data_IF_192933601633
#
_entry.id   IF_192933601633
#
_cell.length_a   1.000
_cell.length_b   1.000
_cell.length_c   1.000
_cell.angle_alpha   90.00
_cell.angle_beta   90.00
_cell.angle_gamma   90.00
#
_symmetry.space_group_name_H-M   'P 1'
#
loop_
_entity.id
_entity.type
_entity.pdbx_description
1 polymer ?
#
# COMPACT_ATOMS: atom_id res chain seq x y z
N UNK A 1 12.15 -13.39 19.35
CA UNK A 1 11.06 -13.34 18.04
C UNK A 1 10.54 -12.08 17.77
N UNK A 2 10.91 -11.77 16.54
CA UNK A 2 10.54 -10.53 16.06
C UNK A 2 9.31 -10.41 15.71
N UNK A 3 8.23 -9.78 16.83
CA UNK A 3 7.07 -9.08 16.23
C UNK A 3 7.17 -8.75 14.39
N UNK A 4 6.37 -9.55 13.62
CA UNK A 4 5.77 -9.33 12.09
C UNK A 4 5.75 -7.97 12.03
N UNK A 5 6.18 -7.43 11.08
CA UNK A 5 5.98 -6.26 10.51
C UNK A 5 4.34 -6.12 10.16
N UNK A 6 3.54 -4.59 10.36
CA UNK A 6 2.14 -4.56 9.72
C UNK A 6 1.53 -5.29 8.85
N UNK A 7 2.08 -5.54 7.26
CA UNK A 7 1.96 -6.06 6.01
C UNK A 7 1.91 -6.73 6.52
N UNK A 8 3.03 -7.55 6.96
CA UNK A 8 2.76 -9.03 7.35
C UNK A 8 1.77 -9.53 8.08
N UNK A 9 1.63 -9.16 9.51
CA UNK A 9 0.23 -9.73 9.85
C UNK A 9 -1.07 -9.18 9.54
N UNK A 10 -1.25 -7.98 8.60
CA UNK A 10 -2.70 -7.87 7.88
C UNK A 10 -2.83 -8.32 6.60
N UNK A 11 -1.67 -8.87 5.86
CA UNK A 11 -1.65 -10.76 5.49
C UNK A 11 -2.61 -11.57 5.83
N UNK A 12 -1.81 -11.97 7.00
CA UNK A 12 -2.24 -12.97 7.59
C UNK A 12 -3.74 -12.91 8.23
N UNK A 13 -3.83 -12.17 8.65
CA UNK A 13 -5.86 -11.23 8.84
C UNK A 13 -6.10 -11.31 7.83
N UNK A 14 -6.21 -11.46 6.53
CA UNK A 14 -6.89 -11.88 5.47
C UNK A 14 -6.90 -13.52 5.12
N UNK A 15 -5.60 -13.86 5.49
CA UNK A 15 -5.53 -14.95 5.19
C UNK A 15 -6.57 -16.50 6.40
N UNK A 16 -6.66 -15.35 7.59
CA UNK A 16 -7.96 -16.06 8.99
C UNK A 16 -9.43 -15.69 8.41
N UNK A 17 -9.49 -14.61 7.83
CA UNK A 17 -10.85 -13.71 7.79
C UNK A 17 -11.82 -14.89 6.37
N UNK A 18 -10.97 -15.21 5.41
CA UNK A 18 -10.92 -16.64 4.14
C UNK A 18 -11.62 -17.67 4.95
N UNK A 19 -10.73 -17.81 6.34
CA UNK A 19 -11.37 -19.49 7.07
C UNK A 19 -12.22 -18.94 8.23
N UNK A 20 -12.72 -18.07 8.13
CA UNK A 20 -13.91 -16.70 8.82
C UNK A 20 -13.53 -16.65 10.37
N UNK A 21 -12.24 -16.55 10.56
CA UNK A 21 -11.83 -16.63 12.03
C UNK A 21 -10.54 -15.43 12.23
N UNK A 22 -11.07 -14.34 11.48
CA UNK A 22 -9.97 -13.12 11.38
C UNK A 22 -10.86 -12.50 13.10
N UNK A 23 -9.97 -12.38 14.11
CA UNK A 23 -10.02 -11.47 15.61
C UNK A 23 -9.99 -10.18 14.56
N UNK A 24 -10.74 -9.43 15.56
CA UNK A 24 -9.86 -7.73 15.45
C UNK A 24 -8.46 -7.75 16.28
N UNK A 25 -7.56 -7.15 15.71
CA UNK A 25 -6.86 -6.47 16.14
C UNK A 25 -6.74 -4.88 16.40
N UNK A 26 -5.95 -4.76 17.11
CA UNK A 26 -5.50 -3.30 18.19
C UNK A 26 -4.32 -2.45 17.94
N UNK A 27 -4.29 -1.57 16.50
CA UNK A 27 -3.00 -1.08 16.27
C UNK A 27 -2.54 -0.03 17.72
N UNK A 28 -1.38 -0.61 18.26
CA UNK A 28 -1.04 0.47 19.60
C UNK A 28 -2.42 0.76 20.68
N UNK A 29 -2.97 -0.24 20.61
CA UNK A 29 -4.33 0.92 21.62
C UNK A 29 -5.02 1.68 20.70
N UNK A 30 -4.87 1.92 19.72
CA UNK A 30 -6.27 3.36 18.92
C UNK A 30 -7.13 2.79 18.41
N UNK A 31 -6.42 2.04 16.87
CA UNK A 31 -7.02 1.66 15.97
C UNK A 31 -7.80 0.06 15.95
N UNK A 32 -8.84 -0.48 15.64
CA UNK A 32 -8.82 -1.57 15.98
C UNK A 32 -9.31 -1.72 14.64
N UNK A 33 -8.50 -2.50 13.78
CA UNK A 33 -8.39 -3.31 12.51
C UNK A 33 -9.20 -4.92 12.41
N UNK A 34 -9.90 -4.82 11.62
CA UNK A 34 -10.60 -6.14 11.15
C UNK A 34 -10.38 -6.54 9.70
N UNK A 35 -9.84 -7.67 9.34
CA UNK A 35 -9.66 -7.98 7.83
C UNK A 35 -11.02 -8.65 7.67
N UNK A 36 -11.52 -8.22 6.19
CA UNK A 36 -12.62 -9.28 6.07
C UNK A 36 -12.20 -9.34 4.35
N UNK A 37 -12.52 -10.78 4.42
CA UNK A 37 -12.67 -11.43 2.34
C UNK A 37 -14.22 -11.41 2.38
N UNK A 38 -14.76 -10.86 1.13
CA UNK A 38 -16.20 -11.07 0.63
C UNK A 38 -16.39 -11.13 -0.47
N UNK A 39 -16.58 -12.25 -1.33
CA UNK A 39 -16.95 -12.62 -2.45
C UNK A 39 -15.54 -12.43 -3.37
N UNK A 40 -14.26 -12.90 -2.53
CA UNK A 40 -12.89 -12.73 -3.47
C UNK A 40 -12.19 -11.49 -3.19
N UNK A 41 -13.13 -10.52 -2.73
CA UNK A 41 -12.91 -8.92 -1.90
C UNK A 41 -12.40 -8.71 -1.03
N UNK A 42 -11.03 -8.37 -0.75
CA UNK A 42 -10.36 -8.04 0.66
C UNK A 42 -11.17 -6.65 1.01
N UNK A 43 -10.94 -6.43 2.41
CA UNK A 43 -11.67 -5.13 2.58
C UNK A 43 -10.94 -5.35 4.24
N UNK A 44 -10.88 -3.86 4.33
CA UNK A 44 -9.98 -3.51 6.05
C UNK A 44 -11.40 -2.65 6.59
N UNK A 45 -11.92 -3.09 7.79
CA UNK A 45 -12.93 -2.35 8.73
C UNK A 45 -11.72 -1.33 9.52
N UNK A 46 -11.56 -0.06 9.71
CA UNK A 46 -10.94 0.30 10.59
C UNK A 46 -11.62 1.41 11.38
N UNK A 47 -11.80 1.41 12.99
CA UNK A 47 -12.28 2.26 13.68
C UNK A 47 -11.58 3.12 15.07
N UNK A 48 -11.96 3.44 15.47
CA UNK A 48 -10.92 4.06 16.50
C UNK A 48 -11.71 3.18 17.90
N UNK A 49 -11.15 2.66 19.09
CA UNK A 49 -11.52 2.21 20.25
C UNK A 49 -11.90 3.58 21.08
N UNK A 50 -11.22 4.65 21.65
CA UNK A 50 -11.97 5.90 21.77
C UNK A 50 -11.25 7.44 21.45
N UNK A 51 -12.10 8.33 21.51
CA UNK A 51 -11.30 9.63 20.94
C UNK A 51 -11.13 9.95 19.23
N UNK A 52 -10.08 9.89 18.57
CA UNK A 52 -9.73 10.99 17.45
C UNK A 52 -9.98 10.44 16.36
N UNK A 53 -10.91 10.54 15.75
CA UNK A 53 -11.04 9.79 14.08
C UNK A 53 -9.55 9.51 13.52
N UNK A 54 -9.40 8.58 12.64
CA UNK A 54 -8.01 8.22 12.17
C UNK A 54 -7.96 9.38 10.75
N UNK A 55 -6.73 9.94 10.48
CA UNK A 55 -6.77 11.10 9.87
C UNK A 55 -7.08 10.20 8.32
N UNK A 56 -6.90 10.75 7.18
CA UNK A 56 -7.32 10.60 5.73
C UNK A 56 -5.53 9.99 5.20
N UNK A 57 -4.46 10.28 5.40
CA UNK A 57 -3.11 9.51 5.88
C UNK A 57 -3.08 8.87 6.22
N UNK A 58 -3.53 8.24 7.66
CA UNK A 58 -3.31 7.32 8.72
C UNK A 58 -4.43 5.90 7.58
N UNK A 59 -5.20 6.33 6.80
CA UNK A 59 -6.02 5.74 6.55
C UNK A 59 -5.45 4.86 4.69
N UNK A 60 -4.75 6.00 4.12
CA UNK A 60 -3.84 5.85 3.40
C UNK A 60 -2.83 4.63 3.43
N UNK A 61 -2.14 5.24 4.46
CA UNK A 61 -1.07 4.16 4.60
C UNK A 61 -1.31 2.61 5.45
N UNK A 62 -2.69 2.58 6.00
CA UNK A 62 -2.75 1.40 6.41
C UNK A 62 -3.58 0.51 4.81
N UNK A 63 -4.29 1.03 4.18
CA UNK A 63 -4.71 0.21 3.04
C UNK A 63 -3.85 0.14 2.14
N UNK A 64 -2.60 0.95 2.12
CA UNK A 64 -1.45 0.49 1.44
C UNK A 64 -0.07 -0.94 2.06
N UNK A 65 -0.32 -0.58 3.38
CA UNK A 65 -0.12 -1.73 3.93
C UNK A 65 -0.67 -3.01 4.06
N UNK A 66 -2.12 -2.80 3.98
CA UNK A 66 -3.15 -4.23 3.99
C UNK A 66 -3.07 -4.47 2.08
N UNK A 67 -2.29 -4.37 1.43
CA UNK A 67 -2.24 -4.37 0.32
C UNK A 67 -2.86 -3.83 -0.96
N UNK A 68 -3.77 -2.64 -0.75
CA UNK A 68 -4.61 -1.96 -1.85
C UNK A 68 -3.37 -1.24 -2.66
N UNK A 69 -3.44 -1.25 -3.78
CA UNK A 69 -2.95 -0.54 -4.58
C UNK A 69 -3.33 1.09 -5.02
N UNK A 70 -4.53 1.43 -4.87
CA UNK A 70 -5.30 2.10 -4.62
C UNK A 70 -6.47 2.35 -3.38
N UNK A 71 -6.05 2.87 -2.24
CA UNK A 71 -7.16 2.22 -0.91
C UNK A 71 -8.30 3.15 -1.41
N UNK A 72 -9.25 2.63 -1.21
CA UNK A 72 -10.75 3.94 -1.24
C UNK A 72 -11.14 3.55 0.31
N UNK A 73 -11.44 4.71 0.64
CA UNK A 73 -11.94 5.07 2.16
C UNK A 73 -13.25 5.25 1.96
N UNK A 74 -13.86 4.70 3.15
CA UNK A 74 -15.27 4.74 3.15
C UNK A 74 -15.90 5.18 4.35
N UNK A 75 -16.73 5.36 4.87
CA UNK A 75 -17.28 5.48 5.77
C UNK A 75 -18.69 4.36 6.34
N UNK A 76 -18.16 3.39 7.44
CA UNK A 76 -19.27 2.24 7.52
C UNK A 76 -19.37 1.99 8.75
N UNK A 77 -20.17 2.95 9.59
CA UNK A 77 -20.60 2.61 11.29
C UNK A 77 -21.13 1.39 11.61
N UNK A 78 -20.67 1.23 12.48
CA UNK A 78 -20.81 0.02 13.31
C UNK A 78 -21.43 0.43 14.69
N UNK A 79 -21.89 -0.73 15.36
CA UNK A 79 -22.88 -0.05 16.30
C UNK A 79 -21.35 -0.10 17.50
N UNK A 80 -20.59 -0.66 17.27
CA UNK A 80 -19.27 -0.19 18.31
C UNK A 80 -18.72 1.43 18.36
N UNK A 81 -18.94 1.84 16.89
CA UNK A 81 -17.74 3.11 16.58
C UNK A 81 -18.50 3.82 15.17
N UNK A 82 -19.24 4.94 15.45
CA UNK A 82 -20.00 6.00 14.35
C UNK A 82 -18.79 6.22 13.19
N UNK A 83 -17.71 6.53 13.97
CA UNK A 83 -16.52 6.89 12.85
C UNK A 83 -15.85 5.63 11.93
N UNK A 84 -16.00 4.34 12.33
CA UNK A 84 -16.00 3.27 11.71
C UNK A 84 -15.46 3.63 9.90
N UNK A 85 -14.85 3.09 9.52
CA UNK A 85 -14.57 3.58 7.92
C UNK A 85 -14.12 1.79 7.39
N UNK A 86 -14.23 1.58 6.15
CA UNK A 86 -14.35 0.71 4.91
C UNK A 86 -13.03 0.97 4.13
N UNK A 87 -11.94 0.54 3.95
CA UNK A 87 -10.60 0.30 3.19
C UNK A 87 -10.91 -0.70 2.30
N UNK A 88 -10.66 -0.39 0.96
CA UNK A 88 -11.02 -1.72 -0.14
C UNK A 88 -10.22 -0.86 -1.32
N UNK A 89 -9.85 -2.06 -2.17
CA UNK A 89 -9.22 -1.42 -3.76
C UNK A 89 -10.04 -1.21 -4.20
N UNK A 90 -9.78 0.15 -4.87
CA UNK A 90 -10.05 1.13 -5.76
C UNK A 90 -9.40 0.76 -7.09
N UNK A 91 -8.23 0.34 -7.27
CA UNK A 91 -7.87 0.09 -8.53
C UNK A 91 -8.59 -0.65 -9.44
N UNK A 92 -8.68 -0.94 -10.26
CA UNK A 92 -9.59 -1.15 -11.62
C UNK A 92 -9.11 -1.89 -12.91
N UNK A 93 -7.61 -1.24 -12.66
CA UNK A 93 -6.29 -1.46 -13.79
C UNK A 93 -6.20 -2.89 -14.07
N UNK A 94 -4.78 -3.16 -15.09
CA UNK A 94 -4.33 -4.28 -15.29
C UNK A 94 -3.21 -4.14 -14.50
N UNK A 95 -2.92 -5.17 -13.38
CA UNK A 95 -1.62 -5.53 -12.88
C UNK A 95 -0.68 -6.31 -14.21
N UNK A 96 0.85 -5.90 -13.92
CA UNK A 96 2.07 -6.73 -14.44
C UNK A 96 2.72 -7.16 -13.88
N UNK A 97 2.86 -8.57 -14.09
CA UNK A 97 3.92 -9.37 -13.51
C UNK A 97 5.35 -8.76 -14.97
N UNK A 98 6.22 -7.76 -14.02
CA UNK A 98 7.12 -6.94 -14.49
C UNK A 98 8.49 -7.80 -15.30
N UNK A 99 8.25 -7.44 -16.64
CA UNK A 99 10.04 -8.04 -16.93
C UNK A 99 10.63 -7.14 -16.98
N UNK A 100 11.31 -6.95 -16.33
CA UNK A 100 12.40 -5.48 -16.11
C UNK A 100 13.47 -5.47 -16.72
N UNK A 101 13.76 -4.70 -17.85
CA UNK A 101 15.06 -4.72 -18.81
C UNK A 101 15.91 -4.04 -18.34
N UNK A 102 17.13 -3.95 -18.83
CA UNK A 102 18.73 -3.61 -18.20
C UNK A 102 18.20 -2.24 -17.21
N UNK A 103 18.88 -2.83 -16.03
CA UNK A 103 19.05 -1.75 -14.92
C UNK A 103 20.56 -0.43 -15.28
N UNK A 104 19.45 0.70 -15.28
CA UNK A 104 20.60 1.88 -15.71
C UNK A 104 20.90 2.55 -14.00
N UNK A 105 21.96 2.18 -13.94
CA UNK A 105 22.36 3.36 -12.36
C UNK A 105 22.87 4.44 -13.01
N UNK A 106 22.67 5.82 -12.30
CA UNK A 106 23.09 6.85 -12.47
C UNK A 106 23.81 7.32 -11.42
N UNK A 107 24.93 8.52 -10.77
CA UNK A 107 25.76 8.73 -10.07
C UNK A 107 25.98 10.45 -10.56
N UNK A 108 24.92 10.69 -9.45
CA UNK A 108 24.99 12.64 -9.69
C UNK A 108 25.70 13.09 -8.49
N UNK A 109 26.21 14.39 -8.49
CA UNK A 109 26.99 15.04 -7.20
C UNK A 109 26.07 15.09 -6.09
N UNK A 110 24.96 15.05 -6.14
CA UNK A 110 24.10 15.08 -4.89
C UNK A 110 23.26 13.65 -4.80
N UNK A 111 23.18 12.92 -5.82
CA UNK A 111 22.27 11.65 -5.54
C UNK A 111 22.61 10.56 -6.49
N UNK A 112 22.39 8.94 -5.64
CA UNK A 112 22.82 8.10 -6.75
C UNK A 112 21.57 7.24 -7.01
N UNK A 113 21.57 6.47 -7.75
CA UNK A 113 20.23 5.75 -7.66
C UNK A 113 20.05 4.53 -8.94
N UNK A 114 18.95 3.66 -9.16
CA UNK A 114 18.95 3.36 -10.46
C UNK A 114 17.76 3.03 -11.12
N UNK A 115 17.16 3.00 -12.11
CA UNK A 115 16.17 3.01 -12.86
C UNK A 115 16.10 1.96 -13.87
N UNK A 116 14.74 1.05 -13.64
CA UNK A 116 15.02 0.04 -15.35
C UNK A 116 13.31 0.40 -15.85
N UNK A 117 13.09 -0.20 -16.35
CA UNK A 117 11.53 -0.38 -17.51
C UNK A 117 11.33 -1.20 -17.78
N UNK A 118 9.70 -1.80 -17.55
CA UNK A 118 9.20 -2.96 -17.73
C UNK A 118 9.40 -3.06 -19.03
N UNK A 119 9.76 -4.21 -19.93
CA UNK A 119 9.60 -4.09 -21.43
C UNK A 119 8.34 -4.32 -21.79
N UNK A 120 7.34 -5.01 -21.07
CA UNK A 120 6.16 -5.36 -21.05
C UNK A 120 5.05 -4.53 -21.07
N UNK A 121 4.93 -3.95 -19.91
CA UNK A 121 4.00 -2.23 -19.65
C UNK A 121 4.50 -1.57 -19.90
N UNK A 122 5.51 -0.93 -19.80
CA UNK A 122 6.65 -0.03 -20.25
C UNK A 122 6.85 1.23 -18.57
N UNK A 123 6.18 0.69 -17.77
CA UNK A 123 6.17 1.27 -16.27
C UNK A 123 7.51 1.50 -16.37
N UNK A 124 7.73 2.89 -15.64
CA UNK A 124 9.56 2.73 -14.95
C UNK A 124 9.64 2.22 -13.32
N UNK A 125 10.83 1.82 -13.06
CA UNK A 125 10.95 1.88 -11.34
C UNK A 125 12.28 2.29 -11.11
N UNK A 126 11.83 3.47 -10.45
CA UNK A 126 13.58 4.08 -9.70
C UNK A 126 13.69 4.13 -8.32
N UNK A 127 14.64 4.09 -7.99
CA UNK A 127 14.92 4.62 -6.60
C UNK A 127 16.10 5.52 -6.12
N UNK A 128 16.39 6.78 -5.30
CA UNK A 128 17.34 7.47 -5.80
C UNK A 128 17.82 7.73 -3.93
N UNK A 129 18.93 7.60 -3.89
CA UNK A 129 19.57 8.01 -2.46
C UNK A 129 20.02 9.52 -2.86
N UNK A 130 19.75 10.09 -1.68
CA UNK A 130 20.88 11.32 -1.31
C UNK A 130 21.89 11.20 -0.24
N UNK A 131 23.34 11.70 -1.54
CA UNK A 131 24.23 11.42 -0.60
C UNK A 131 24.42 12.04 0.99
N UNK A 132 23.80 12.94 1.27
CA UNK A 132 24.18 13.19 2.99
C UNK A 132 22.90 13.28 3.55
N UNK A 133 22.76 11.77 3.96
CA UNK A 133 21.99 11.88 5.44
C UNK A 133 20.33 11.60 5.02
N UNK A 134 19.84 11.61 3.83
CA UNK A 134 18.41 12.07 3.56
C UNK A 134 17.69 10.97 3.22
N UNK A 135 16.70 10.27 3.13
CA UNK A 135 15.69 9.46 3.09
C UNK A 135 15.92 8.82 1.70
N UNK A 136 15.72 7.86 1.47
CA UNK A 136 16.21 7.07 -0.56
C UNK A 136 14.29 7.59 -0.40
N UNK A 137 14.23 7.83 -1.88
CA UNK A 137 12.76 8.22 -2.21
C UNK A 137 12.92 6.97 -3.16
N UNK A 138 11.48 6.07 -3.65
CA UNK A 138 11.26 5.49 -4.47
C UNK A 138 10.09 5.70 -4.85
N UNK A 139 10.46 5.26 -6.37
CA UNK A 139 9.45 5.95 -7.49
C UNK A 139 8.49 5.05 -8.18
N UNK A 140 7.76 5.25 -8.70
CA UNK A 140 6.77 3.94 -9.57
C UNK A 140 6.24 4.93 -10.82
N UNK A 141 6.57 4.72 -12.12
CA UNK A 141 6.30 5.50 -13.28
C UNK A 141 6.97 7.00 -13.20
N UNK A 142 7.89 7.29 -12.42
CA UNK A 142 8.17 8.62 -12.56
C UNK A 142 7.40 9.46 -11.67
N UNK A 143 6.25 9.21 -11.38
CA UNK A 143 4.84 10.27 -10.63
C UNK A 143 4.59 9.83 -9.43
N UNK A 144 5.09 8.16 -9.00
CA UNK A 144 4.68 7.72 -7.96
C UNK A 144 5.63 7.74 -6.24
N UNK A 145 5.04 8.36 -5.66
CA UNK A 145 6.35 8.16 -4.54
C UNK A 145 6.09 7.59 -3.65
N UNK A 146 6.72 6.26 -3.24
CA UNK A 146 6.15 5.24 -2.35
C UNK A 146 7.02 4.99 -0.91
N UNK A 147 6.43 4.03 -0.26
CA UNK A 147 6.98 4.10 0.70
C UNK A 147 8.01 2.45 0.25
N UNK A 148 9.19 1.81 0.98
CA UNK A 148 10.18 0.78 0.28
C UNK A 148 9.21 -0.44 0.35
N UNK A 149 8.65 -0.61 1.08
CA UNK A 149 8.00 -1.91 0.95
C UNK A 149 6.87 -1.73 0.23
N UNK A 150 6.12 -1.27 -0.33
CA UNK A 150 5.54 -0.62 -0.94
C UNK A 150 5.50 -0.81 -2.43
N UNK A 151 6.83 -0.10 -3.37
CA UNK A 151 7.48 -0.39 -3.69
C UNK A 151 8.39 -1.56 -4.24
N UNK A 152 8.68 -2.42 -3.30
CA UNK A 152 9.44 -3.77 -3.78
C UNK A 152 8.18 -4.35 -4.04
N UNK A 153 7.06 -4.74 -3.41
CA UNK A 153 5.20 -5.19 -4.00
C UNK A 153 5.15 -5.37 -5.28
N UNK A 154 5.42 -3.92 -5.56
CA UNK A 154 5.06 -2.86 -6.99
C UNK A 154 5.74 -3.39 -7.79
N UNK A 155 7.18 -3.54 -7.83
CA UNK A 155 8.07 -4.26 -8.34
C UNK A 155 7.98 -5.46 -8.83
N UNK A 156 7.29 -6.41 -8.23
CA UNK A 156 7.18 -7.24 -8.54
C UNK A 156 5.51 -7.99 -8.91
N UNK A 157 4.89 -6.85 -8.82
CA UNK A 157 3.31 -7.08 -9.37
C UNK A 157 2.68 -5.93 -8.97
N UNK A 158 2.71 -4.93 -10.17
CA UNK A 158 2.02 -3.34 -9.60
C UNK A 158 1.31 -3.08 -10.79
N UNK A 159 0.78 -1.83 -10.56
CA UNK A 159 -0.35 -1.22 -12.01
C UNK A 159 0.55 -1.47 -13.30
N UNK A 160 0.24 -1.83 -14.29
CA UNK A 160 0.25 -1.46 -15.56
C UNK A 160 0.07 -0.07 -16.20
N UNK A 161 0.94 0.60 -16.97
CA UNK A 161 0.79 1.83 -17.75
C UNK A 161 -0.83 1.86 -18.27
N UNK A 162 -1.68 2.83 -18.33
CA UNK A 162 -3.06 2.60 -18.97
C UNK A 162 -3.93 3.88 -18.54
N UNK A 163 -5.32 4.10 -18.56
CA UNK A 163 -6.15 4.69 -18.80
C UNK A 163 -6.25 5.29 -17.02
N UNK A 164 -5.13 4.82 -16.30
CA UNK A 164 -5.22 5.75 -15.04
C UNK A 164 -4.06 6.22 -14.51
N UNK A 165 -4.05 7.77 -15.23
CA UNK A 165 -3.33 8.86 -14.68
C UNK A 165 -4.43 9.61 -13.63
N UNK A 166 -4.05 10.48 -13.02
CA UNK A 166 -3.94 10.34 -11.50
C UNK A 166 -5.04 9.86 -10.98
N UNK A 167 -4.93 9.03 -9.84
CA UNK A 167 -6.15 9.24 -8.30
C UNK A 167 -4.85 9.46 -7.07
N UNK A 168 -3.90 10.59 -7.42
CA UNK A 168 -3.49 10.96 -6.11
C UNK A 168 -4.51 12.01 -5.76
N UNK A 169 -5.85 11.96 -4.42
CA UNK A 169 -6.39 12.68 -3.59
C UNK A 169 -4.98 13.58 -2.88
N UNK A 170 -4.32 14.19 -3.52
CA UNK A 170 -3.99 15.98 -2.67
C UNK A 170 -5.61 16.96 -2.97
#
# INVERSE_FOLDING_TARGET
MTTPGLPTQLGRMFTLSEAQSCAVHVLHGRLHLKAAVRAGKQMLLVWPDQGRAPGSRELEELGEDAGFFDPLVRPWPIPASKQAVVITEGFRGQTCHHEWGMLTHFDARSSYGASCTCQRCRVSLTWEARRRGQQTTWLYDGCWVLRGHIWQRWAELGPASGELGPQAHH
#
